data_IF_075720929714
#
_entry.id   IF_075720929714
#
_cell.length_a   1.000
_cell.length_b   1.000
_cell.length_c   1.000
_cell.angle_alpha   90.00
_cell.angle_beta   90.00
_cell.angle_gamma   90.00
#
_symmetry.space_group_name_H-M   'P 1'
#
loop_
_entity.id
_entity.type
_entity.pdbx_description
1 polymer ?
#
# COMPACT_ATOMS: atom_id res chain seq x y z
N UNK A 1 -12.76 8.37 7.24
CA UNK A 1 -11.93 8.60 7.66
C UNK A 1 -10.45 8.77 6.55
N UNK A 2 -9.61 9.60 6.64
CA UNK A 2 -9.07 10.52 5.84
C UNK A 2 -7.45 9.93 5.55
N UNK A 3 -7.56 9.50 4.32
CA UNK A 3 -6.50 8.28 3.57
C UNK A 3 -5.13 8.95 3.85
N UNK A 4 -4.77 10.18 3.51
CA UNK A 4 -3.74 11.05 3.75
C UNK A 4 -3.34 10.88 5.15
N UNK A 5 -4.03 11.42 6.09
CA UNK A 5 -3.99 11.13 7.76
C UNK A 5 -3.21 9.81 7.89
N UNK A 6 -4.07 8.98 7.37
CA UNK A 6 -3.45 7.59 8.00
C UNK A 6 -2.44 7.08 7.20
N UNK A 7 -2.13 7.74 5.91
CA UNK A 7 -1.01 7.25 4.89
C UNK A 7 0.36 7.82 6.03
N UNK A 8 0.28 9.26 6.19
CA UNK A 8 1.37 9.84 7.12
C UNK A 8 1.49 9.35 8.63
N UNK A 9 0.15 8.94 9.21
CA UNK A 9 0.61 8.27 10.62
C UNK A 9 1.73 6.88 10.50
N UNK A 10 1.12 6.00 9.54
CA UNK A 10 1.94 4.96 9.28
C UNK A 10 3.63 5.12 9.15
N UNK A 11 3.39 6.19 8.19
CA UNK A 11 4.65 6.77 8.06
C UNK A 11 5.65 7.02 8.97
N UNK A 12 5.18 8.00 9.62
CA UNK A 12 5.73 8.63 11.24
C UNK A 12 6.36 7.59 11.97
N UNK A 13 5.37 6.70 11.88
CA UNK A 13 5.57 5.30 12.74
C UNK A 13 6.82 4.41 12.04
N UNK A 14 6.78 4.55 10.66
CA UNK A 14 7.70 3.45 10.15
C UNK A 14 9.14 4.11 10.13
N UNK A 15 8.82 5.32 10.16
CA UNK A 15 10.73 6.20 10.30
C UNK A 15 10.68 6.19 11.69
N UNK A 16 9.92 6.20 12.93
CA UNK A 16 10.62 6.22 14.20
C UNK A 16 11.35 4.89 14.54
N UNK A 17 10.39 3.46 13.94
CA UNK A 17 10.91 2.27 13.98
C UNK A 17 12.28 1.94 13.14
N UNK A 18 12.15 2.63 12.10
CA UNK A 18 13.59 2.58 10.81
C UNK A 18 15.07 3.18 11.70
N UNK A 19 14.61 4.34 12.69
CA UNK A 19 15.62 5.36 13.66
C UNK A 19 15.89 4.28 14.51
N UNK A 20 15.18 3.64 15.35
CA UNK A 20 15.66 2.63 16.17
C UNK A 20 16.56 1.55 15.67
N UNK A 21 15.81 0.38 14.85
CA UNK A 21 16.71 0.10 14.14
C UNK A 21 16.50 -1.84 14.66
N UNK A 22 15.17 -1.73 15.83
CA UNK A 22 15.24 -3.35 16.26
C UNK A 22 14.32 -3.56 15.78
N UNK A 23 12.90 -3.17 15.20
CA UNK A 23 11.92 -3.64 14.82
C UNK A 23 11.83 -3.72 13.26
N UNK A 24 12.47 -4.62 12.49
CA UNK A 24 12.95 -4.39 11.29
C UNK A 24 11.50 -4.86 10.33
N UNK A 25 10.66 -5.53 10.53
CA UNK A 25 9.05 -6.40 11.02
C UNK A 25 8.60 -5.41 10.57
N UNK A 26 8.05 -4.64 11.87
CA UNK A 26 7.53 -3.64 12.01
C UNK A 26 7.69 -2.20 10.77
N UNK A 27 9.01 -1.98 10.75
CA UNK A 27 9.51 -0.90 9.49
C UNK A 27 9.31 -1.58 8.12
N UNK A 28 8.66 -2.99 8.02
CA UNK A 28 8.48 -3.16 6.67
C UNK A 28 6.88 -3.00 6.36
N UNK A 29 5.97 -3.52 7.64
CA UNK A 29 4.89 -3.39 7.82
C UNK A 29 4.31 -2.28 8.23
N UNK A 30 4.99 -1.36 8.31
CA UNK A 30 4.32 0.06 8.32
C UNK A 30 4.42 0.85 7.15
N UNK A 31 5.69 0.44 7.11
CA UNK A 31 5.65 1.04 5.03
C UNK A 31 4.82 1.24 4.51
N UNK A 32 4.73 -0.71 3.98
CA UNK A 32 3.56 -1.05 3.73
C UNK A 32 2.03 -0.57 3.94
N UNK A 33 1.24 -0.55 5.23
CA UNK A 33 0.45 0.33 5.64
C UNK A 33 0.47 1.58 5.40
N UNK A 34 1.23 2.51 5.40
CA UNK A 34 1.33 3.89 4.65
C UNK A 34 1.32 3.55 3.41
N UNK A 35 2.08 2.98 2.47
CA UNK A 35 1.46 2.81 0.94
C UNK A 35 0.11 2.42 0.53
N UNK A 36 -0.42 1.40 1.01
CA UNK A 36 -1.65 1.17 0.88
C UNK A 36 -2.92 2.56 1.24
N UNK A 37 -2.50 3.06 2.09
CA UNK A 37 -3.45 4.42 2.56
C UNK A 37 -3.00 5.36 1.49
N UNK A 38 -1.81 5.57 0.97
CA UNK A 38 -1.01 6.70 0.19
C UNK A 38 -1.68 6.53 -0.62
N UNK A 39 -1.79 4.85 -1.87
CA UNK A 39 -2.39 4.87 -2.63
C UNK A 39 -4.02 4.81 -3.20
N UNK A 40 -4.49 4.78 -1.62
CA UNK A 40 -6.16 4.71 -1.75
C UNK A 40 -6.32 6.62 -1.94
N UNK A 41 -5.36 7.47 -1.61
CA UNK A 41 -5.76 8.43 -1.42
C UNK A 41 -5.81 9.32 -2.90
N UNK A 42 -4.37 8.43 -3.32
CA UNK A 42 -3.95 8.61 -4.99
C UNK A 42 -5.17 8.91 -5.76
N UNK A 43 -5.80 7.49 -5.58
CA UNK A 43 -6.34 6.71 -6.93
C UNK A 43 -8.33 7.18 -6.58
N UNK A 44 -8.02 7.16 -5.24
CA UNK A 44 -9.49 8.10 -4.78
C UNK A 44 -9.77 10.02 -4.74
N UNK A 45 -11.07 10.18 -4.95
CA UNK A 45 -12.24 9.80 -5.42
C UNK A 45 -11.86 8.77 -7.18
N UNK A 46 -12.62 8.18 -7.87
CA UNK A 46 -13.04 7.77 -8.92
C UNK A 46 -13.98 7.78 -9.83
N UNK A 47 -13.72 7.66 -10.85
CA UNK A 47 -15.56 7.67 -11.61
C UNK A 47 -15.16 6.01 -12.80
N UNK A 48 -16.02 5.06 -13.11
CA UNK A 48 -15.64 3.92 -14.11
C UNK A 48 -17.09 4.13 -14.28
N UNK A 49 -17.07 4.09 -15.74
CA UNK A 49 -18.61 3.76 -16.69
C UNK A 49 -19.93 4.74 -15.84
N UNK A 50 -19.31 5.82 -15.44
CA UNK A 50 -20.56 7.53 -15.07
C UNK A 50 -20.60 6.91 -13.09
N UNK A 51 -20.47 5.67 -12.78
CA UNK A 51 -20.29 5.53 -11.17
C UNK A 51 -19.01 6.70 -10.45
N UNK A 52 -19.44 7.40 -9.83
CA UNK A 52 -18.32 7.79 -8.62
C UNK A 52 -18.17 6.79 -7.29
N UNK A 53 -16.83 6.35 -7.49
CA UNK A 53 -16.32 5.89 -6.38
C UNK A 53 -15.22 7.13 -5.34
N UNK A 54 -16.06 6.90 -3.96
CA UNK A 54 -15.13 7.90 -3.20
C UNK A 54 -14.16 7.21 -2.10
N UNK A 55 -14.37 5.92 -2.17
CA UNK A 55 -13.63 4.86 -1.53
C UNK A 55 -13.28 3.76 -2.35
N UNK A 56 -11.66 3.25 -2.04
CA UNK A 56 -11.63 1.66 -2.14
C UNK A 56 -12.24 0.63 -1.97
N UNK A 57 -13.27 0.72 -0.66
CA UNK A 57 -14.45 -0.38 -0.27
C UNK A 57 -15.63 -0.18 -1.58
N UNK A 58 -15.96 0.89 -1.35
CA UNK A 58 -17.08 1.43 -2.78
C UNK A 58 -16.66 0.99 -3.64
N UNK A 59 -16.12 1.10 -4.49
CA UNK A 59 -15.28 0.16 -5.77
C UNK A 59 -14.83 -1.19 -5.87
N UNK A 60 -14.81 -2.22 -4.54
CA UNK A 60 -14.16 -3.32 -4.79
C UNK A 60 -15.56 -3.79 -4.32
N UNK A 61 -16.62 -3.11 -3.47
CA UNK A 61 -18.32 -3.72 -3.64
C UNK A 61 -18.73 -3.18 -4.65
N UNK A 62 -18.91 -2.52 -5.33
CA UNK A 62 -19.68 -2.16 -6.52
C UNK A 62 -19.05 -2.95 -8.23
N UNK A 63 -18.04 -2.52 -8.15
CA UNK A 63 -17.34 -3.73 -9.69
C UNK A 63 -17.12 -5.03 -9.18
N UNK A 64 -16.37 -5.60 -8.14
CA UNK A 64 -16.70 -6.58 -8.62
C UNK A 64 -18.16 -7.29 -7.56
N UNK A 65 -19.00 -6.95 -7.53
CA UNK A 65 -20.47 -7.52 -7.20
C UNK A 65 -21.05 -8.75 -8.24
N UNK A 66 -21.05 -9.86 -7.83
CA UNK A 66 -21.82 -10.89 -8.22
C UNK A 66 -20.64 -11.34 -9.19
N UNK A 67 -19.66 -11.30 -8.92
CA UNK A 67 -18.32 -11.91 -9.86
C UNK A 67 -17.88 -13.33 -8.80
N UNK A 68 -18.11 -14.42 -9.61
CA UNK A 68 -17.94 -15.59 -9.15
C UNK A 68 -16.07 -15.91 -8.58
N UNK A 69 -15.44 -15.40 -9.18
CA UNK A 69 -14.10 -15.41 -8.93
C UNK A 69 -12.96 -13.62 -8.48
N UNK A 70 -13.85 -13.35 -7.41
CA UNK A 70 -13.71 -11.63 -6.59
C UNK A 70 -12.30 -12.35 -6.44
N UNK A 71 -11.39 -10.95 -6.57
CA UNK A 71 -10.15 -11.08 -6.02
C UNK A 71 -9.77 -10.78 -4.81
N UNK A 72 -9.13 -10.93 -3.74
CA UNK A 72 -8.72 -10.73 -2.29
C UNK A 72 -8.49 -8.69 -2.76
N UNK A 73 -9.10 -8.19 -1.46
CA UNK A 73 -8.70 -6.77 -1.48
C UNK A 73 -7.55 -6.52 -1.40
N UNK A 74 -6.48 -7.20 -1.12
CA UNK A 74 -4.93 -6.82 -1.47
C UNK A 74 -4.74 -6.85 -2.81
N UNK A 75 -5.20 -8.28 -3.99
CA UNK A 75 -4.93 -8.34 -5.16
C UNK A 75 -5.74 -7.27 -5.67
N UNK A 76 -6.85 -6.80 -5.61
CA UNK A 76 -7.54 -5.95 -6.21
C UNK A 76 -6.54 -4.39 -6.68
N UNK A 77 -5.86 -4.35 -5.27
CA UNK A 77 -5.32 -2.89 -5.03
C UNK A 77 -4.28 -3.13 -5.46
N UNK A 78 -3.00 -4.11 -5.75
CA UNK A 78 -2.39 -4.25 -6.61
C UNK A 78 -2.80 -4.23 -7.91
N UNK A 79 -3.97 -4.26 -8.42
CA UNK A 79 -4.41 -4.28 -10.06
C UNK A 79 -4.54 -3.24 -10.25
N UNK A 80 -4.98 -2.17 -9.37
CA UNK A 80 -5.62 -0.97 -9.28
C UNK A 80 -4.20 -0.17 -9.35
N UNK A 81 -3.60 -0.48 -8.73
CA UNK A 81 -1.95 0.66 -8.46
C UNK A 81 -1.58 -0.02 -10.12
N UNK A 82 -1.36 -0.52 -10.24
CA UNK A 82 -1.09 -0.98 -11.81
C UNK A 82 -1.54 -0.29 -13.10
N UNK A 83 -2.89 -0.55 -13.51
CA UNK A 83 -3.62 0.20 -13.79
C UNK A 83 -3.43 1.75 -13.81
N UNK A 84 -3.54 2.46 -12.62
CA UNK A 84 -3.90 3.79 -12.77
C UNK A 84 -2.52 4.56 -12.36
N UNK A 85 -1.30 4.14 -11.61
CA UNK A 85 -0.37 4.57 -11.05
C UNK A 85 1.23 3.54 -11.59
N UNK A 86 0.66 3.00 -12.88
CA UNK A 86 1.36 2.22 -13.72
C UNK A 86 2.53 1.53 -13.12
N UNK A 87 3.45 0.86 -14.54
CA UNK A 87 3.58 -0.79 -13.88
C UNK A 87 5.02 -0.51 -12.95
N UNK A 88 5.98 1.17 -12.83
CA UNK A 88 7.08 1.10 -11.46
C UNK A 88 6.25 1.45 -10.37
N UNK A 89 5.09 2.07 -10.45
CA UNK A 89 4.47 2.43 -8.73
C UNK A 89 3.79 1.06 -8.68
N UNK A 90 3.70 -0.14 -8.90
CA UNK A 90 3.22 -1.58 -8.93
C UNK A 90 4.60 -2.59 -8.85
N UNK A 91 5.21 -2.03 -9.79
CA UNK A 91 6.51 -2.89 -8.28
C UNK A 91 7.07 -2.66 -7.40
N UNK A 92 7.12 -1.71 -6.79
CA UNK A 92 7.13 -0.68 -5.62
C UNK A 92 6.15 -1.48 -4.77
N UNK A 93 5.02 -1.18 -4.61
CA UNK A 93 3.78 -1.26 -4.25
C UNK A 93 3.90 -3.01 -3.77
N UNK A 94 3.72 -3.63 -4.99
CA UNK A 94 4.24 -5.06 -4.92
C UNK A 94 4.57 -5.47 -4.21
N UNK A 95 6.37 -5.03 -4.45
CA UNK A 95 7.20 -5.44 -3.15
C UNK A 95 7.38 -5.51 -1.90
N UNK A 96 6.58 -3.93 -1.65
CA UNK A 96 5.95 -3.87 -0.20
C UNK A 96 4.86 -4.93 0.92
N UNK A 97 4.10 -5.12 -0.35
CA UNK A 97 3.12 -6.06 0.10
C UNK A 97 3.74 -7.67 0.35
N UNK A 98 4.13 -7.95 -0.54
CA UNK A 98 5.09 -9.51 -0.39
C UNK A 98 5.91 -9.26 0.96
N UNK A 99 6.67 -8.77 1.00
CA UNK A 99 7.64 -8.27 2.16
C UNK A 99 6.74 -8.35 3.67
N UNK A 100 5.55 -7.74 3.38
CA UNK A 100 4.58 -7.51 4.63
C UNK A 100 4.01 -8.66 4.69
N UNK A 101 3.49 -9.45 4.00
CA UNK A 101 3.19 -10.62 4.13
C UNK A 101 4.15 -11.74 4.79
N UNK A 102 5.12 -11.33 4.06
CA UNK A 102 5.86 -12.71 4.76
C UNK A 102 6.83 -12.27 6.21
N UNK A 103 7.00 -10.64 7.04
CA UNK A 103 7.32 -10.77 7.94
C UNK A 103 6.39 -10.81 9.30
N UNK A 104 5.05 -10.97 8.60
CA UNK A 104 3.94 -10.59 9.25
C UNK A 104 3.45 -12.68 9.67
N UNK A 105 3.37 -13.04 8.91
CA UNK A 105 2.83 -14.62 8.93
C UNK A 105 4.36 -15.77 8.71
N UNK A 106 5.15 -15.45 8.34
CA UNK A 106 6.31 -16.51 8.22
C UNK A 106 7.48 -16.01 9.13
N UNK A 107 8.00 -15.28 9.52
CA UNK A 107 9.16 -14.97 10.05
C UNK A 107 9.36 -13.56 10.48
N UNK A 108 9.23 -12.75 11.54
CA UNK A 108 9.54 -11.79 11.96
C UNK A 108 10.72 -11.18 11.91
N UNK A 109 11.74 -11.69 11.67
CA UNK A 109 13.19 -12.04 11.22
C UNK A 109 13.52 -11.06 10.05
N UNK A 110 13.29 -10.00 10.05
CA UNK A 110 13.70 -8.99 8.41
C UNK A 110 15.33 -8.48 8.74
N UNK A 111 15.69 -8.71 8.10
CA UNK A 111 17.29 -7.91 8.26
C UNK A 111 17.31 -6.63 7.74
N UNK A 112 18.00 -5.96 8.62
CA UNK A 112 18.04 -4.12 8.50
C UNK A 112 18.06 -3.82 6.75
N UNK A 113 19.02 -4.54 5.80
CA UNK A 113 18.91 -3.75 4.77
C UNK A 113 17.72 -3.97 4.06
N UNK A 114 16.57 -5.01 4.28
CA UNK A 114 15.57 -5.28 3.85
C UNK A 114 14.34 -3.96 4.59
N UNK A 115 14.66 -3.90 5.82
CA UNK A 115 14.12 -2.50 6.14
C UNK A 115 14.39 -1.00 5.64
N UNK A 116 15.50 -0.71 5.10
CA UNK A 116 15.92 0.05 4.57
C UNK A 116 15.85 0.19 3.04
N UNK A 117 15.78 -0.56 2.32
CA UNK A 117 14.52 -0.82 1.15
C UNK A 117 13.48 -0.63 1.17
N UNK A 118 12.47 -1.15 1.86
CA UNK A 118 11.35 -1.01 2.41
C UNK A 118 10.80 0.89 2.41
N UNK A 119 11.68 1.24 3.20
CA UNK A 119 11.55 3.01 3.98
C UNK A 119 11.82 3.40 2.06
N UNK A 120 13.22 2.96 1.52
CA UNK A 120 12.93 3.56 0.05
C UNK A 120 12.13 3.07 -0.76
N UNK A 121 11.56 2.45 -1.17
CA UNK A 121 10.32 2.08 -2.12
C UNK A 121 9.68 2.97 -1.47
N UNK A 122 8.81 2.84 -0.21
CA UNK A 122 7.78 3.78 -0.08
C UNK A 122 8.16 5.43 0.05
N UNK A 123 9.37 5.96 -0.11
CA UNK A 123 9.92 6.59 -0.45
C UNK A 123 9.80 7.34 -1.93
N UNK A 124 10.05 6.58 -2.72
CA UNK A 124 9.83 6.84 -4.52
C UNK A 124 8.75 6.69 -4.57
N UNK A 125 7.83 5.19 -4.37
CA UNK A 125 6.05 5.65 -4.34
C UNK A 125 5.55 6.74 -4.07
N UNK A 126 5.81 7.30 -3.06
CA UNK A 126 4.98 9.21 -2.78
C UNK A 126 5.50 9.83 -3.68
N UNK A 127 7.13 9.64 -4.02
CA UNK A 127 7.18 11.02 -5.30
C UNK A 127 6.61 10.79 -6.39
N UNK A 128 6.10 9.49 -6.79
CA UNK A 128 5.17 9.23 -7.89
C UNK A 128 3.54 9.90 -7.56
N UNK A 129 3.41 10.11 -6.85
CA UNK A 129 1.69 10.21 -6.37
C UNK A 129 1.68 12.05 -6.51
N UNK A 130 0.74 12.18 -6.85
CA UNK A 130 0.68 13.79 -7.44
C UNK A 130 -0.14 14.79 -6.49
N UNK A 131 -1.75 13.92 -5.80
CA UNK A 131 -2.48 14.46 -4.72
C UNK A 131 -1.48 15.16 -3.70
#
# INVERSE_FOLDING_TARGET
>A
MDKKAHAKHNEDACNFLHSHGDYCDWVVTTAFYSALHLVQYEVFPKIIAGFVYNTFDEYYNGDYKGTKNKPSKHTATINLVRAELGDSAFQLYNWLFGLCMNARYHDYKVHKFIADEAVNRLSRLKIMMKK
#
